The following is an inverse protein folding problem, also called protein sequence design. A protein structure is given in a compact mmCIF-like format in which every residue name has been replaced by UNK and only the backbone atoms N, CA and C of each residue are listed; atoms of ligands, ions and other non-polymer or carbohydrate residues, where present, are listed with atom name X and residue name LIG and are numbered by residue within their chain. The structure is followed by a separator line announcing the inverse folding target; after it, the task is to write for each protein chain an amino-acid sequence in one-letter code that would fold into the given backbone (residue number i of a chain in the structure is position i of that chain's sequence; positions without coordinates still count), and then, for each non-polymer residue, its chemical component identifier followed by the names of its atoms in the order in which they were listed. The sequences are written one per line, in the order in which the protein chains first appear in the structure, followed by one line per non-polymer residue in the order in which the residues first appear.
data_IF_424591823481
#
_entry.id   IF_424591823481
#
_cell.length_a   1.000
_cell.length_b   1.000
_cell.length_c   1.000
_cell.angle_alpha   90.00
_cell.angle_beta   90.00
_cell.angle_gamma   90.00
#
_symmetry.space_group_name_H-M   'P 1'
#
loop_
_entity.id
_entity.type
_entity.pdbx_description
1 polymer ?
#
# COMPACT_ATOMS: atom_id res chain seq x y z
N UNK A 1 6.86 13.87 -7.06
CA UNK A 1 6.73 13.44 -5.70
C UNK A 1 7.68 12.41 -4.97
N UNK A 2 8.10 12.29 -3.84
CA UNK A 2 8.51 11.23 -3.52
C UNK A 2 7.57 10.12 -2.52
N UNK A 3 7.99 8.84 -2.67
CA UNK A 3 7.37 8.08 -1.73
C UNK A 3 7.23 8.67 -0.46
N UNK A 4 8.23 9.06 0.20
CA UNK A 4 8.45 9.72 1.46
C UNK A 4 7.51 10.88 1.33
N UNK A 5 6.73 11.40 0.56
CA UNK A 5 5.15 12.53 0.72
C UNK A 5 4.52 11.70 0.82
N UNK A 6 3.93 10.56 0.42
CA UNK A 6 3.16 9.82 0.63
C UNK A 6 2.99 8.81 1.84
N UNK A 7 3.89 8.87 2.38
CA UNK A 7 4.03 8.20 3.93
C UNK A 7 3.64 9.27 4.69
N UNK A 8 3.43 10.32 4.63
CA UNK A 8 2.58 11.71 5.71
C UNK A 8 1.49 11.79 5.06
N UNK A 9 0.64 11.00 3.91
CA UNK A 9 -1.08 11.31 3.74
C UNK A 9 -1.43 10.64 4.92
N UNK A 10 -2.60 11.49 5.43
CA UNK A 10 -3.38 10.84 6.42
C UNK A 10 -4.90 10.47 6.34
N UNK A 11 -5.19 10.19 4.43
CA UNK A 11 -6.40 9.55 4.46
C UNK A 11 -6.59 8.84 3.55
N UNK A 12 -7.09 7.68 2.89
CA UNK A 12 -7.72 6.43 2.76
C UNK A 12 -7.11 6.34 1.55
N UNK A 13 -7.07 5.25 1.35
CA UNK A 13 -6.42 4.88 -0.13
C UNK A 13 -7.48 3.83 -0.85
N UNK A 14 -7.63 4.34 -2.57
CA UNK A 14 -8.27 2.98 -2.70
C UNK A 14 -7.46 2.54 -3.89
N UNK A 15 -7.43 0.93 -3.89
CA UNK A 15 -6.36 0.35 -4.81
C UNK A 15 -7.10 0.68 -6.25
N UNK A 16 -7.00 1.28 -7.13
CA UNK A 16 -7.33 0.95 -8.97
C UNK A 16 -6.78 0.06 -9.50
N UNK A 17 -5.66 -0.26 -9.75
CA UNK A 17 -5.42 -1.50 -10.38
C UNK A 17 -3.51 -1.38 -9.80
N UNK A 18 -3.27 -3.48 -10.09
CA UNK A 18 -2.25 -3.38 -10.17
C UNK A 18 -1.27 -4.22 -11.27
N UNK A 19 -0.65 -4.07 -12.28
CA UNK A 19 -0.73 -4.19 -13.48
C UNK A 19 1.26 -4.56 -13.64
N UNK A 20 1.53 -5.94 -14.41
CA UNK A 20 2.96 -5.74 -14.59
C UNK A 20 3.17 -4.85 -15.92
N UNK A 21 3.49 -3.84 -16.24
CA UNK A 21 3.83 -3.14 -17.19
C UNK A 21 5.15 -3.61 -18.22
N UNK A 22 6.05 -4.80 -17.79
CA UNK A 22 7.07 -5.27 -18.27
C UNK A 22 7.57 -5.98 -17.55
N UNK A 23 8.66 -7.03 -17.55
CA UNK A 23 9.00 -8.23 -16.89
C UNK A 23 9.54 -7.84 -15.65
N UNK A 24 9.40 -8.46 -14.70
CA UNK A 24 9.52 -8.12 -13.56
C UNK A 24 9.45 -7.01 -12.77
N UNK A 25 8.80 -6.23 -13.16
CA UNK A 25 7.94 -4.48 -13.02
C UNK A 25 6.87 -4.41 -12.65
N UNK A 26 6.52 -3.62 -11.38
CA UNK A 26 5.32 -3.80 -10.72
C UNK A 26 5.30 -2.02 -11.10
N UNK A 27 3.62 -2.02 -11.30
CA UNK A 27 2.57 -0.59 -10.59
C UNK A 27 1.46 -0.73 -10.35
N UNK A 28 1.42 0.12 -8.99
CA UNK A 28 0.33 -0.11 -8.20
C UNK A 28 -0.27 1.13 -8.42
N UNK A 29 -1.55 1.47 -8.78
CA UNK A 29 -2.67 2.90 -9.32
C UNK A 29 -3.16 2.78 -7.88
N UNK A 30 -3.00 3.92 -7.06
CA UNK A 30 -3.78 3.90 -5.99
C UNK A 30 -4.99 5.64 -6.35
N UNK A 31 -5.93 5.39 -6.00
CA UNK A 31 -6.83 7.00 -5.43
C UNK A 31 -6.91 7.35 -3.76
N UNK A 32 -7.11 8.61 -3.98
CA UNK A 32 -7.17 9.21 -2.24
C UNK A 32 -8.46 9.20 -1.69
N UNK A 33 -8.67 8.91 -0.64
CA UNK A 33 -10.27 9.38 -0.54
C UNK A 33 -10.32 9.89 0.98
N UNK A 34 -11.36 10.58 1.33
CA UNK A 34 -11.81 11.32 2.39
C UNK A 34 -13.06 10.91 3.01
N UNK A 35 -13.36 11.13 4.45
CA UNK A 35 -14.27 11.10 5.04
C UNK A 35 -15.48 12.17 4.39
N UNK A 36 -16.73 11.88 3.59
CA UNK A 36 -17.74 12.80 3.60
C UNK A 36 -17.97 13.47 4.38
N UNK A 37 -17.87 14.99 3.76
CA UNK A 37 -18.82 15.98 5.33
C UNK A 37 -20.14 15.81 5.23
N UNK A 38 -20.80 15.11 4.32
CA UNK A 38 -22.18 15.00 4.16
C UNK A 38 -22.29 13.47 5.14
N UNK A 39 -23.21 13.34 6.40
CA UNK A 39 -23.04 11.98 6.53
C UNK A 39 -24.64 11.66 5.61
N UNK A 40 -24.91 10.08 6.16
CA UNK A 40 -26.14 9.31 5.36
C UNK A 40 -26.52 8.18 6.13
N UNK A 41 -28.08 8.01 6.33
CA UNK A 41 -27.96 6.98 7.01
C UNK A 41 -28.64 5.57 5.98
N UNK A 42 -27.85 4.72 6.82
CA UNK A 42 -27.16 3.48 6.30
C UNK A 42 -28.46 2.52 6.69
N UNK A 43 -29.34 1.65 6.13
CA UNK A 43 -30.28 0.38 6.52
C UNK A 43 -29.34 -0.43 6.10
N UNK A 44 -29.17 -1.74 7.25
CA UNK A 44 -28.74 -2.63 6.54
C UNK A 44 -29.59 -3.66 7.98
N UNK A 45 -30.52 -4.45 7.23
CA UNK A 45 -31.66 -5.60 7.30
C UNK A 45 -32.45 -4.75 8.73
N UNK A 46 -32.72 -5.32 9.77
CA UNK A 46 -33.48 -4.46 10.45
C UNK A 46 -33.17 -3.22 11.20
N UNK A 47 -31.94 -3.09 11.05
CA UNK A 47 -30.80 -2.15 11.42
C UNK A 47 -30.91 -0.95 11.02
N UNK A 48 -30.62 0.32 11.58
CA UNK A 48 -30.11 1.74 10.73
C UNK A 48 -29.57 2.60 11.74
N UNK A 49 -28.23 2.53 10.92
CA UNK A 49 -27.06 3.26 11.42
C UNK A 49 -27.52 5.15 10.71
N UNK A 50 -27.43 5.66 11.97
CA UNK A 50 -28.00 7.25 11.22
C UNK A 50 -26.62 8.06 11.43
N UNK A 51 -26.65 8.91 10.87
CA UNK A 51 -25.06 10.03 10.38
C UNK A 51 -24.03 9.01 10.31
N UNK A 52 -23.86 8.00 9.60
CA UNK A 52 -22.70 7.63 8.78
C UNK A 52 -22.08 8.54 8.03
N UNK A 53 -20.33 8.50 8.15
CA UNK A 53 -20.31 9.34 7.12
C UNK A 53 -19.06 8.25 6.18
N UNK A 54 -19.78 8.21 4.83
CA UNK A 54 -19.10 7.55 3.67
C UNK A 54 -17.61 7.81 3.74
N UNK A 55 -16.96 6.74 3.15
CA UNK A 55 -15.25 7.49 2.78
C UNK A 55 -14.96 7.26 1.27
N UNK A 56 -15.00 8.46 0.43
CA UNK A 56 -15.35 8.55 -0.89
C UNK A 56 -13.93 9.04 -1.60
N UNK A 57 -14.06 8.58 -2.90
CA UNK A 57 -12.81 8.42 -3.93
C UNK A 57 -12.76 10.35 -4.04
N UNK A 58 -11.77 11.36 -3.68
CA UNK A 58 -11.77 12.21 -4.50
C UNK A 58 -11.77 12.32 -5.85
N UNK A 59 -12.65 12.42 -6.50
CA UNK A 59 -12.45 12.54 -8.44
C UNK A 59 -11.95 13.81 -9.01
N UNK A 60 -11.47 14.46 -8.25
CA UNK A 60 -10.78 15.46 -8.36
C UNK A 60 -9.25 15.83 -8.33
N UNK A 61 -8.61 14.85 -7.25
CA UNK A 61 -7.35 14.05 -7.39
C UNK A 61 -6.86 13.79 -8.63
N UNK A 62 -5.74 13.18 -9.45
CA UNK A 62 -5.21 12.60 -10.23
C UNK A 62 -5.07 11.16 -9.60
N UNK A 63 -4.85 9.96 -10.23
CA UNK A 63 -4.46 8.83 -9.60
C UNK A 63 -2.78 8.99 -9.90
N UNK A 64 -2.77 8.13 -8.40
CA UNK A 64 -0.76 8.38 -7.82
C UNK A 64 -0.61 6.69 -8.58
N UNK A 65 0.34 6.90 -9.29
CA UNK A 65 1.12 5.11 -10.00
C UNK A 65 2.30 5.31 -9.18
N UNK A 66 2.37 3.95 -8.22
CA UNK A 66 3.69 3.50 -8.03
C UNK A 66 4.63 3.06 -8.54
N UNK A 67 5.72 3.07 -9.65
CA UNK A 67 6.25 2.05 -10.08
C UNK A 67 7.76 1.97 -9.50
N UNK A 68 7.78 0.33 -9.34
CA UNK A 68 8.64 -0.28 -9.10
C UNK A 68 9.58 -1.31 -10.63
N UNK A 69 10.90 -0.52 -10.60
CA UNK A 69 11.65 -0.75 -12.69
C UNK A 69 11.44 -2.50 -12.04
N UNK A 70 12.08 -2.82 -10.72
CA UNK A 70 12.06 -4.06 -10.15
C UNK A 70 11.34 -4.52 -9.01
N UNK A 71 11.45 -5.85 -8.45
CA UNK A 71 11.48 -6.51 -7.68
C UNK A 71 11.45 -7.65 -7.37
N UNK A 72 11.63 -7.78 -5.52
CA UNK A 72 11.97 -9.29 -5.28
C UNK A 72 11.01 -10.33 -5.56
N UNK A 73 9.58 -9.83 -4.45
CA UNK A 73 8.25 -10.03 -4.38
C UNK A 73 7.27 -9.33 -4.13
N UNK A 74 6.11 -9.26 -4.20
CA UNK A 74 5.23 -8.51 -4.01
C UNK A 74 3.81 -10.03 -3.42
N UNK A 75 2.89 -9.48 -2.56
CA UNK A 75 1.62 -10.01 -1.87
C UNK A 75 0.93 -9.07 -1.86
N UNK A 76 -0.44 -9.32 -2.32
CA UNK A 76 -1.81 -8.82 -2.01
C UNK A 76 -2.40 -9.34 -1.12
N UNK A 77 -3.16 -8.69 0.19
CA UNK A 77 -3.79 -9.49 1.01
C UNK A 77 -5.34 -8.74 1.08
N UNK A 78 -6.01 -9.57 1.06
CA UNK A 78 -7.75 -9.05 1.87
C UNK A 78 -7.06 -8.43 3.11
N UNK A 79 -7.63 -7.16 3.42
CA UNK A 79 -7.29 -6.27 4.20
C UNK A 79 -7.92 -7.28 5.82
N UNK A 80 -9.05 -7.65 5.54
CA UNK A 80 -9.67 -8.41 6.76
C UNK A 80 -8.87 -9.46 6.97
N UNK A 81 -7.83 -10.13 6.57
CA UNK A 81 -7.36 -11.28 7.17
C UNK A 81 -5.90 -10.70 7.31
N UNK A 82 -5.18 -9.37 7.12
CA UNK A 82 -3.65 -9.17 7.91
C UNK A 82 -4.32 -8.12 8.85
N UNK A 83 -2.97 -8.35 9.66
CA UNK A 83 -2.73 -7.96 10.70
C UNK A 83 -0.84 -7.19 10.46
N UNK A 84 -0.89 -6.42 11.55
CA UNK A 84 0.55 -6.02 11.61
C UNK A 84 1.12 -6.74 12.95
N UNK A 85 2.45 -7.59 12.42
CA UNK A 85 2.86 -7.94 13.35
C UNK A 85 3.59 -6.80 14.53
N UNK A 86 3.08 -7.11 16.37
CA UNK A 86 3.55 -6.19 17.36
C UNK A 86 5.21 -6.09 17.17
N UNK A 87 5.72 -6.98 16.79
CA UNK A 87 7.60 -6.76 16.32
C UNK A 87 8.12 -6.07 15.38
N UNK A 88 7.05 -5.81 14.33
CA UNK A 88 7.47 -4.97 12.91
C UNK A 88 7.38 -3.59 13.06
N UNK A 89 8.87 -3.17 12.80
CA UNK A 89 8.98 -1.76 13.04
C UNK A 89 8.71 -1.10 11.41
N UNK A 90 7.93 -0.15 11.54
CA UNK A 90 8.01 1.28 10.22
C UNK A 90 7.56 2.71 10.27
N UNK A 91 7.81 3.29 8.83
CA UNK A 91 7.50 4.22 9.18
C UNK A 91 6.40 4.67 8.28
N UNK A 92 5.56 5.83 8.31
CA UNK A 92 4.36 6.45 7.32
C UNK A 92 3.23 5.93 7.92
N UNK A 93 2.08 6.01 7.31
CA UNK A 93 0.66 6.09 7.88
C UNK A 93 -0.06 4.83 6.67
N UNK A 94 -0.68 5.13 5.59
CA UNK A 94 -1.44 3.84 4.65
C UNK A 94 -0.22 3.61 3.28
N UNK A 95 0.82 4.46 3.63
CA UNK A 95 1.74 4.28 2.69
C UNK A 95 3.25 3.93 3.94
N UNK A 96 3.68 2.69 3.79
CA UNK A 96 4.84 2.37 4.57
C UNK A 96 5.85 2.06 4.02
N UNK A 97 7.24 1.98 5.13
CA UNK A 97 8.03 1.92 5.02
C UNK A 97 8.79 1.01 6.26
N UNK A 98 9.01 -0.31 5.94
CA UNK A 98 9.31 -1.01 7.15
C UNK A 98 10.94 -1.23 7.43
N UNK A 99 11.43 -1.01 8.25
CA UNK A 99 12.96 -1.56 8.57
C UNK A 99 13.02 -2.49 9.36
N UNK A 100 11.92 -2.97 9.51
CA UNK A 100 12.09 -4.50 10.50
C UNK A 100 10.69 -5.38 10.14
N UNK A 101 10.40 -6.65 9.39
CA UNK A 101 8.89 -6.89 9.49
C UNK A 101 9.03 -8.60 8.99
N UNK A 102 8.71 -9.41 9.58
CA UNK A 102 8.23 -10.86 9.37
C UNK A 102 8.46 -11.08 7.76
N UNK A 103 7.41 -10.28 7.46
CA UNK A 103 7.65 -10.35 5.66
C UNK A 103 8.55 -9.89 5.21
N UNK A 104 9.80 -9.59 5.65
CA UNK A 104 11.02 -9.05 5.12
C UNK A 104 11.90 -10.34 5.55
N UNK A 105 11.91 -10.55 6.49
CA UNK A 105 12.43 -11.55 6.79
C UNK A 105 12.15 -13.35 6.07
N UNK A 106 10.63 -13.09 5.90
CA UNK A 106 10.36 -14.51 4.91
C UNK A 106 10.94 -14.44 3.78
N UNK A 107 10.78 -13.33 2.60
CA UNK A 107 11.07 -13.15 1.37
C UNK A 107 13.09 -13.13 1.65
N UNK A 108 13.73 -12.40 2.81
CA UNK A 108 14.79 -12.26 2.74
C UNK A 108 15.48 -14.22 2.92
N UNK A 109 14.95 -15.21 3.78
CA UNK A 109 15.39 -16.13 3.87
C UNK A 109 14.86 -16.99 3.04
N UNK A 110 13.88 -17.21 2.57
CA UNK A 110 13.13 -17.54 0.85
C UNK A 110 13.60 -17.34 -0.35
N UNK A 111 14.69 -16.66 -0.69
CA UNK A 111 15.16 -15.98 -2.17
C UNK A 111 16.84 -16.15 -1.76
N UNK A 112 17.55 -16.31 -3.00
CA UNK A 112 19.03 -15.85 -2.74
C UNK A 112 19.14 -14.40 -3.70
N UNK A 113 17.78 -13.10 -2.99
CA UNK A 113 17.97 -12.01 -4.19
C UNK A 113 19.45 -11.47 -2.84
N UNK A 114 20.10 -11.50 -1.70
CA UNK A 114 20.70 -11.09 -0.89
C UNK A 114 22.38 -11.86 -1.27
N UNK A 115 21.97 -12.93 -1.53
CA UNK A 115 23.44 -13.69 -2.15
C UNK A 115 23.82 -13.35 -3.56
N UNK A 116 22.76 -12.79 -4.34
CA UNK A 116 22.95 -11.91 -5.63
C UNK A 116 23.74 -10.75 -5.69
N UNK A 117 22.75 -9.61 -4.40
CA UNK A 117 23.24 -8.85 -4.39
C UNK A 117 23.72 -8.19 -3.04
N UNK A 118 24.69 -9.31 -2.56
CA UNK A 118 25.19 -8.64 -0.81
C UNK A 118 25.93 -7.49 -0.59
N UNK A 119 25.88 -6.61 -1.73
CA UNK A 119 25.66 -5.32 -0.98
C UNK A 119 24.95 -4.60 -1.11
N UNK A 120 23.74 -5.14 -1.13
CA UNK A 120 22.46 -3.76 -1.18
C UNK A 120 21.48 -4.17 0.13
N UNK A 121 20.84 -3.00 0.57
CA UNK A 121 19.81 -3.47 1.20
C UNK A 121 18.58 -3.87 0.92
N UNK A 122 17.68 -4.82 1.55
CA UNK A 122 15.87 -4.69 0.83
C UNK A 122 15.26 -4.21 1.63
N UNK A 123 14.14 -3.57 1.26
CA UNK A 123 13.38 -2.79 1.74
C UNK A 123 11.83 -3.63 1.61
N UNK A 124 11.06 -3.03 2.88
CA UNK A 124 9.64 -3.55 2.70
C UNK A 124 8.54 -2.50 2.51
N UNK A 125 8.32 -2.13 1.69
CA UNK A 125 7.24 -1.35 1.22
C UNK A 125 5.91 -1.54 1.60
N UNK A 126 4.91 -1.47 1.97
CA UNK A 126 3.39 -1.75 2.08
C UNK A 126 2.18 -0.21 1.94
N UNK A 127 1.44 -0.57 1.07
CA UNK A 127 0.51 0.34 0.62
C UNK A 127 -1.01 -0.21 0.97
N UNK A 128 -1.16 0.56 2.18
CA UNK A 128 -2.42 -0.58 2.74
C UNK A 128 -3.97 0.66 2.37
N UNK A 129 -4.42 0.04 1.52
CA UNK A 129 -5.84 0.61 0.79
C UNK A 129 -6.90 0.22 1.57
N UNK A 130 -8.19 0.39 1.69
CA UNK A 130 -9.11 -0.03 2.60
C UNK A 130 -9.51 -1.37 2.61
N UNK A 131 -9.84 -1.89 1.00
CA UNK A 131 -10.19 -3.30 0.54
C UNK A 131 -8.84 -4.47 0.66
N UNK A 132 -7.63 -3.80 0.58
CA UNK A 132 -5.99 -4.38 0.07
C UNK A 132 -4.97 -4.28 0.78
N UNK A 133 -4.02 -4.88 1.29
CA UNK A 133 -2.92 -4.74 1.67
C UNK A 133 -2.17 -4.99 0.91
N UNK A 134 -0.74 -4.48 0.77
CA UNK A 134 0.04 -4.48 -0.68
C UNK A 134 1.39 -4.44 -0.09
N UNK A 135 2.15 -5.58 0.01
CA UNK A 135 3.16 -5.62 0.43
C UNK A 135 4.53 -5.83 -0.45
N UNK A 136 5.26 -5.22 -0.39
CA UNK A 136 6.29 -5.04 -1.97
C UNK A 136 7.71 -5.35 -1.11
N UNK A 137 8.47 -6.15 -1.63
CA UNK A 137 10.43 -6.35 -0.93
C UNK A 137 10.82 -6.12 -2.87
N UNK A 138 11.59 -4.42 -2.33
CA UNK A 138 12.41 -4.48 -3.56
C UNK A 138 14.13 -3.88 -3.12
N UNK A 139 14.87 -3.64 -3.76
CA UNK A 139 16.16 -3.00 -3.20
C UNK A 139 15.98 -1.36 -3.88
N UNK A 140 15.25 -1.02 -4.72
CA UNK A 140 15.01 0.00 -5.42
C UNK A 140 13.91 0.71 -4.87
N UNK A 141 13.92 2.16 -4.45
CA UNK A 141 12.39 2.96 -4.62
C UNK A 141 11.61 2.81 -5.33
N UNK A 142 10.53 2.85 -5.31
CA UNK A 142 9.58 3.19 -6.52
C UNK A 142 9.83 4.81 -6.83
N UNK A 143 9.25 4.31 -8.40
CA UNK A 143 9.15 5.95 -8.56
C UNK A 143 7.72 6.30 -9.11
N UNK A 144 7.24 7.79 -8.29
CA UNK A 144 6.01 8.55 -8.01
C UNK A 144 5.64 9.47 -9.07
N UNK A 145 4.27 8.38 -9.67
CA UNK A 145 3.62 9.38 -11.20
C UNK A 145 2.15 9.63 -10.57
N UNK A 146 1.70 11.04 -11.27
CA UNK A 146 1.06 11.25 -10.95
C UNK A 146 0.15 11.52 -12.46
N UNK A 147 -1.10 11.10 -13.01
CA UNK A 147 -1.98 11.42 -13.62
C UNK A 147 -3.64 11.78 -13.61
#
# INVERSE_FOLDING_TARGET
MYYEDLMQWKGYLFLDNIVEPGTNSLRISIHRASISSKGEDVSFDENTFNDVHPIEIDKTLPVIHLEFDTYVAYSVFDESFHFVNQEDDFLGNSVRLFTKSTYLDFISKGTIALDIYSYKELFHYQIVCLDHIIDIVSFDKPTILSS
#
